data_IF_576181137325
#
_entry.id   IF_576181137325
#
_cell.length_a   1.000
_cell.length_b   1.000
_cell.length_c   1.000
_cell.angle_alpha   90.00
_cell.angle_beta   90.00
_cell.angle_gamma   90.00
#
_symmetry.space_group_name_H-M   'P 1'
#
loop_
_entity.id
_entity.type
_entity.pdbx_description
1 polymer ?
#
# COMPACT_ATOMS: atom_id res chain seq x y z
N UNK A 1 -48.79 -35.72 -29.75
CA UNK A 1 -48.24 -36.48 -28.99
C UNK A 1 -47.02 -35.49 -28.77
N UNK A 2 -47.00 -34.73 -27.03
CA UNK A 2 -47.48 -35.06 -25.88
C UNK A 2 -46.17 -35.50 -25.28
N UNK A 3 -45.88 -34.82 -24.40
CA UNK A 3 -45.12 -35.11 -23.31
C UNK A 3 -44.99 -33.88 -22.22
N UNK A 4 -45.43 -33.70 -21.61
CA UNK A 4 -45.66 -32.52 -20.62
C UNK A 4 -44.20 -32.93 -19.62
N UNK A 5 -43.23 -32.86 -19.38
CA UNK A 5 -42.43 -32.94 -18.30
C UNK A 5 -42.66 -31.59 -17.14
N UNK A 6 -43.48 -31.86 -16.25
CA UNK A 6 -43.88 -31.35 -15.01
C UNK A 6 -42.84 -31.83 -14.04
N UNK A 7 -42.09 -30.78 -13.86
CA UNK A 7 -41.28 -30.46 -12.61
C UNK A 7 -41.59 -29.05 -11.74
N UNK A 8 -42.08 -29.21 -10.31
CA UNK A 8 -43.06 -28.64 -9.64
C UNK A 8 -41.86 -27.82 -8.85
N UNK A 9 -42.66 -26.26 -8.66
CA UNK A 9 -42.55 -25.40 -8.08
C UNK A 9 -42.20 -25.57 -6.95
N UNK A 10 -40.30 -25.10 -6.47
CA UNK A 10 -39.92 -24.63 -5.30
C UNK A 10 -40.70 -22.82 -5.34
N UNK A 11 -41.47 -21.87 -4.77
CA UNK A 11 -41.49 -20.92 -4.79
C UNK A 11 -40.53 -20.38 -3.84
N UNK A 12 -39.96 -19.51 -4.49
CA UNK A 12 -39.11 -18.55 -3.67
C UNK A 12 -39.08 -17.30 -4.74
N UNK A 13 -40.56 -16.62 -4.68
CA UNK A 13 -40.16 -15.39 -5.40
C UNK A 13 -39.46 -13.74 -4.59
N UNK A 14 -38.31 -14.29 -5.01
CA UNK A 14 -37.10 -12.84 -5.03
C UNK A 14 -37.89 -11.61 -5.15
N UNK A 15 -38.45 -10.75 -4.46
CA UNK A 15 -38.63 -9.41 -4.78
C UNK A 15 -37.68 -8.90 -5.01
N UNK A 16 -37.06 -8.67 -6.13
CA UNK A 16 -36.16 -7.56 -6.46
C UNK A 16 -36.67 -5.95 -6.52
N UNK A 17 -35.87 -5.57 -5.27
CA UNK A 17 -36.45 -3.94 -4.95
C UNK A 17 -36.09 -2.99 -6.15
N UNK A 18 -36.95 -2.21 -6.94
CA UNK A 18 -37.05 -1.18 -7.50
C UNK A 18 -35.92 -0.31 -7.42
N UNK A 19 -34.82 -0.28 -7.88
CA UNK A 19 -33.84 0.61 -7.53
C UNK A 19 -34.01 2.18 -7.91
N UNK A 20 -34.91 2.26 -8.67
CA UNK A 20 -35.28 3.66 -9.47
C UNK A 20 -35.27 4.70 -8.35
N UNK A 21 -35.63 4.28 -7.29
CA UNK A 21 -35.36 5.24 -5.77
C UNK A 21 -34.29 5.36 -5.16
N UNK A 22 -33.36 4.86 -5.25
CA UNK A 22 -31.74 4.94 -4.43
C UNK A 22 -30.74 6.29 -5.20
N UNK A 23 -31.26 7.33 -4.27
CA UNK A 23 -31.07 8.82 -4.72
C UNK A 23 -28.98 7.78 -4.37
N UNK A 24 -28.08 8.00 -5.40
CA UNK A 24 -27.27 8.32 -4.80
C UNK A 24 -26.02 9.68 -5.01
N UNK A 25 -25.48 10.40 -3.62
CA UNK A 25 -25.24 11.37 -3.56
C UNK A 25 -23.85 11.41 -4.66
N UNK A 26 -24.20 12.19 -5.54
CA UNK A 26 -22.76 12.74 -6.28
C UNK A 26 -21.72 13.07 -5.79
N UNK A 27 -20.71 13.15 -4.99
CA UNK A 27 -19.57 13.44 -4.77
C UNK A 27 -19.56 14.59 -5.79
N UNK A 28 -19.76 16.31 -5.59
CA UNK A 28 -18.78 17.01 -6.24
C UNK A 28 -17.70 17.50 -6.05
N UNK A 29 -16.83 16.90 -7.11
CA UNK A 29 -15.56 17.71 -7.55
C UNK A 29 -15.49 19.09 -6.88
N UNK A 30 -15.34 20.05 -6.06
CA UNK A 30 -15.27 21.12 -5.90
C UNK A 30 -13.94 22.08 -6.94
N UNK A 31 -14.68 22.54 -7.83
CA UNK A 31 -13.93 23.60 -9.46
C UNK A 31 -14.47 24.73 -8.27
N UNK A 32 -13.34 25.51 -8.43
CA UNK A 32 -13.27 27.03 -8.20
C UNK A 32 -13.96 27.65 -9.72
N UNK A 33 -15.61 28.18 -9.17
CA UNK A 33 -15.90 29.27 -10.17
C UNK A 33 -17.29 29.89 -9.52
N UNK A 34 -17.09 31.33 -9.20
CA UNK A 34 -17.71 32.06 -8.48
C UNK A 34 -19.52 32.43 -8.76
N UNK A 35 -20.49 32.84 -7.87
CA UNK A 35 -21.67 32.75 -8.13
C UNK A 35 -22.90 33.24 -6.50
N UNK A 36 -22.38 34.46 -6.28
CA UNK A 36 -23.05 34.77 -4.96
C UNK A 36 -24.55 34.37 -5.21
N UNK A 37 -25.02 33.71 -4.10
CA UNK A 37 -26.29 33.80 -3.19
C UNK A 37 -26.22 34.18 -1.69
N UNK A 38 -27.25 35.00 -1.74
CA UNK A 38 -27.26 35.22 -0.26
C UNK A 38 -27.85 34.02 0.46
N UNK A 39 -27.59 33.92 1.91
CA UNK A 39 -28.02 32.54 3.11
C UNK A 39 -28.06 33.21 3.98
N UNK A 40 -29.62 33.99 4.46
CA UNK A 40 -30.37 34.25 5.72
C UNK A 40 -28.93 33.52 6.85
N UNK A 41 -28.54 34.16 7.97
CA UNK A 41 -27.93 33.91 8.72
C UNK A 41 -28.36 34.09 10.17
N UNK A 42 -28.70 32.49 11.06
CA UNK A 42 -29.19 32.08 12.10
C UNK A 42 -28.77 33.23 13.28
N UNK A 43 -29.66 33.74 13.96
CA UNK A 43 -29.19 34.69 14.89
C UNK A 43 -27.89 34.25 15.58
N UNK A 44 -27.33 33.34 15.91
CA UNK A 44 -26.51 32.76 17.35
C UNK A 44 -25.28 33.07 16.66
N UNK A 45 -24.63 32.83 14.95
CA UNK A 45 -23.14 32.91 14.58
C UNK A 45 -23.17 34.54 14.65
N UNK A 46 -23.58 35.27 14.65
CA UNK A 46 -23.42 36.86 14.71
C UNK A 46 -23.18 37.11 15.80
N UNK A 47 -23.42 36.90 16.95
CA UNK A 47 -23.12 36.61 18.32
C UNK A 47 -21.52 36.32 18.64
N UNK A 48 -21.38 35.20 18.20
CA UNK A 48 -19.48 34.61 17.69
C UNK A 48 -18.83 35.80 17.44
N UNK A 49 -19.25 35.96 16.03
CA UNK A 49 -18.81 37.10 15.28
C UNK A 49 -18.19 38.60 15.85
N UNK A 50 -19.21 38.68 16.85
CA UNK A 50 -19.15 40.00 17.42
C UNK A 50 -18.01 39.64 18.61
N UNK A 51 -18.28 38.77 19.45
CA UNK A 51 -17.37 38.55 20.75
C UNK A 51 -15.76 37.98 20.11
N UNK A 52 -15.42 38.00 19.06
CA UNK A 52 -14.34 37.29 18.75
C UNK A 52 -13.62 38.66 18.01
N UNK A 53 -14.66 39.49 17.55
CA UNK A 53 -13.54 41.19 17.03
C UNK A 53 -13.63 42.22 17.99
N UNK A 54 -14.32 41.67 19.43
CA UNK A 54 -14.03 42.93 20.35
C UNK A 54 -12.87 42.18 21.26
N UNK A 55 -12.72 40.92 20.86
CA UNK A 55 -11.12 40.07 21.63
C UNK A 55 -10.09 40.25 21.00
N UNK A 56 -9.94 40.76 19.59
CA UNK A 56 -9.08 40.85 18.89
C UNK A 56 -8.43 42.57 19.20
N UNK A 57 -9.56 43.43 19.66
CA UNK A 57 -9.00 44.64 20.03
C UNK A 57 -8.46 45.15 21.71
N UNK A 58 -9.06 44.14 22.33
CA UNK A 58 -8.01 43.74 23.79
C UNK A 58 -6.80 43.61 23.90
N UNK A 59 -5.70 43.37 23.03
CA UNK A 59 -4.69 42.70 22.63
C UNK A 59 -3.63 43.96 22.89
N UNK A 60 -2.83 44.32 23.99
CA UNK A 60 -1.77 45.29 24.10
C UNK A 60 -0.88 44.96 22.71
N UNK A 61 -0.01 46.05 21.43
CA UNK A 61 0.61 46.13 21.31
C UNK A 61 1.63 45.70 21.42
N UNK A 62 2.54 44.75 21.10
CA UNK A 62 4.07 44.08 21.07
C UNK A 62 4.91 44.16 19.57
N UNK A 63 5.64 45.41 19.18
CA UNK A 63 6.66 45.68 18.26
C UNK A 63 7.23 44.51 17.98
N UNK A 64 7.35 44.17 16.56
CA UNK A 64 7.71 43.26 16.11
C UNK A 64 9.41 43.57 15.42
N UNK A 65 10.33 43.20 15.92
CA UNK A 65 11.66 43.84 15.30
C UNK A 65 11.86 42.95 14.20
N UNK A 66 11.89 43.95 12.66
CA UNK A 66 12.48 43.46 11.45
C UNK A 66 13.78 43.18 11.37
N UNK A 67 14.63 42.48 11.26
CA UNK A 67 15.95 41.75 10.38
C UNK A 67 15.68 41.59 9.19
N UNK A 68 16.08 42.73 8.26
CA UNK A 68 16.28 42.59 6.75
C UNK A 68 17.55 42.19 6.29
N UNK A 69 17.52 41.09 5.70
CA UNK A 69 19.40 40.98 4.80
C UNK A 69 18.93 40.59 3.47
N UNK A 70 18.71 41.38 2.58
CA UNK A 70 19.17 40.86 1.09
C UNK A 70 20.86 40.71 0.84
N UNK A 71 20.84 39.46 0.35
CA UNK A 71 22.21 39.54 -0.40
C UNK A 71 21.98 38.45 -1.90
N UNK A 72 22.32 38.16 -2.83
CA UNK A 72 23.19 38.08 -3.97
C UNK A 72 23.78 36.71 -4.01
N UNK A 73 23.28 35.68 -4.62
CA UNK A 73 23.88 34.65 -5.20
C UNK A 73 25.23 34.99 -5.38
N UNK A 74 26.08 33.93 -4.79
CA UNK A 74 27.70 33.35 -5.23
C UNK A 74 27.91 32.42 -4.47
N UNK A 75 27.95 31.31 -5.37
CA UNK A 75 29.15 30.01 -5.57
C UNK A 75 30.16 30.06 -4.93
N UNK A 76 30.64 28.78 -4.29
CA UNK A 76 31.36 28.66 -4.25
C UNK A 76 32.14 26.67 -4.24
N UNK A 77 32.36 26.86 -5.51
CA UNK A 77 33.09 25.85 -5.66
C UNK A 77 34.74 25.66 -4.58
N UNK A 78 34.53 24.63 -3.90
CA UNK A 78 36.18 24.24 -3.81
C UNK A 78 35.90 22.77 -2.69
N UNK A 79 36.49 21.36 -3.05
CA UNK A 79 36.14 20.29 -2.38
C UNK A 79 37.07 20.18 -0.96
N UNK A 80 35.64 19.74 -0.80
CA UNK A 80 36.22 19.01 1.10
C UNK A 80 35.21 17.43 0.74
N UNK A 81 36.69 16.66 1.46
CA UNK A 81 36.35 15.15 1.23
C UNK A 81 35.01 14.48 1.83
N UNK A 82 33.75 13.83 0.98
CA UNK A 82 32.89 13.01 0.93
C UNK A 82 33.09 12.08 1.93
N UNK A 83 32.81 12.06 3.45
CA UNK A 83 33.89 11.13 4.69
C UNK A 83 32.09 10.39 4.04
N UNK A 84 32.57 9.34 3.18
CA UNK A 84 31.89 7.89 2.49
C UNK A 84 31.37 7.31 4.06
N UNK A 85 30.74 7.32 4.39
CA UNK A 85 29.79 6.44 5.32
C UNK A 85 29.51 5.34 4.83
N UNK A 86 30.54 4.57 5.15
CA UNK A 86 30.49 3.05 5.01
C UNK A 86 29.09 2.62 5.38
N UNK A 87 28.15 2.05 4.50
CA UNK A 87 27.24 1.68 5.13
C UNK A 87 27.80 -0.07 5.29
N UNK A 88 27.78 0.24 6.63
CA UNK A 88 27.97 -1.08 7.75
C UNK A 88 27.06 -2.31 6.91
N UNK A 89 27.50 -3.23 5.31
CA UNK A 89 26.95 -4.11 5.09
C UNK A 89 26.61 -5.26 6.43
N UNK A 90 25.68 -5.11 6.95
CA UNK A 90 25.15 -5.90 7.63
C UNK A 90 25.49 -7.58 6.97
N UNK A 91 26.38 -7.95 7.53
CA UNK A 91 26.84 -9.37 6.98
C UNK A 91 25.47 -9.95 8.17
N UNK A 92 24.69 -10.70 7.63
CA UNK A 92 24.15 -11.53 8.53
C UNK A 92 24.85 -12.66 8.86
N UNK A 93 25.52 -13.29 9.13
CA UNK A 93 26.17 -14.62 9.12
C UNK A 93 25.45 -15.74 8.96
N UNK A 94 25.19 -16.20 7.79
CA UNK A 94 24.44 -17.26 7.30
C UNK A 94 22.36 -16.45 7.55
N UNK A 95 22.22 -16.37 6.03
CA UNK A 95 20.75 -16.52 5.39
C UNK A 95 20.05 -18.22 5.88
N UNK A 96 19.05 -17.84 7.35
CA UNK A 96 18.41 -18.99 7.15
C UNK A 96 17.91 -19.37 6.23
N UNK A 97 17.61 -20.65 6.28
CA UNK A 97 17.38 -21.42 4.71
C UNK A 97 15.70 -21.48 5.05
N UNK A 98 14.88 -21.60 3.86
CA UNK A 98 13.60 -21.67 3.90
C UNK A 98 13.43 -23.24 4.90
N UNK A 99 12.35 -23.19 5.84
CA UNK A 99 11.63 -24.51 7.07
C UNK A 99 11.30 -25.20 5.78
N UNK A 100 11.65 -26.66 6.05
CA UNK A 100 11.77 -27.73 5.20
C UNK A 100 10.15 -27.92 4.62
N UNK A 101 9.12 -27.86 5.79
CA UNK A 101 7.29 -27.74 5.94
C UNK A 101 6.94 -26.66 4.58
N UNK A 102 7.41 -25.59 4.60
CA UNK A 102 7.37 -24.64 3.30
C UNK A 102 7.56 -25.00 2.19
N UNK A 103 9.07 -25.13 2.08
CA UNK A 103 9.47 -25.53 0.56
C UNK A 103 8.78 -27.03 0.29
N UNK A 104 8.64 -28.21 1.11
CA UNK A 104 7.92 -29.29 0.58
C UNK A 104 6.24 -28.57 0.05
N UNK A 105 5.85 -27.81 0.80
CA UNK A 105 4.13 -27.28 0.12
C UNK A 105 4.74 -26.88 -0.96
N UNK A 106 5.69 -25.68 -1.36
CA UNK A 106 5.51 -25.30 -2.33
C UNK A 106 5.61 -26.51 -3.35
N UNK A 107 6.77 -27.57 -3.42
CA UNK A 107 7.09 -28.69 -4.32
C UNK A 107 5.51 -29.38 -4.79
N UNK A 108 5.21 -29.58 -3.10
CA UNK A 108 3.32 -30.26 -3.64
C UNK A 108 2.71 -29.37 -4.47
N UNK A 109 2.61 -28.18 -4.47
CA UNK A 109 2.15 -27.51 -5.35
C UNK A 109 2.59 -27.25 -6.69
N UNK A 110 3.04 -27.54 -6.84
CA UNK A 110 4.20 -27.60 -8.33
C UNK A 110 5.09 -26.69 -8.97
N UNK A 111 5.27 -25.90 -7.33
CA UNK A 111 6.63 -25.05 -7.62
C UNK A 111 7.55 -25.29 -7.80
N UNK A 112 8.40 -24.54 -8.59
CA UNK A 112 10.14 -24.88 -8.98
C UNK A 112 10.45 -22.96 -9.49
N UNK A 113 12.03 -23.10 -9.22
CA UNK A 113 12.61 -22.11 -9.61
C UNK A 113 12.31 -21.39 -8.14
N UNK A 114 12.49 -21.62 -7.10
CA UNK A 114 12.90 -20.82 -5.73
C UNK A 114 13.75 -20.29 -5.23
N UNK A 115 13.29 -19.03 -5.90
CA UNK A 115 14.69 -18.05 -4.93
C UNK A 115 14.25 -16.94 -3.83
N UNK A 116 15.03 -16.93 -2.90
CA UNK A 116 15.10 -15.91 -1.65
C UNK A 116 14.97 -14.22 -2.64
N UNK A 117 13.74 -13.68 -2.34
CA UNK A 117 13.24 -12.55 -3.06
C UNK A 117 14.11 -10.96 -2.08
N UNK A 118 13.88 -11.16 -0.87
CA UNK A 118 14.16 -10.19 0.34
C UNK A 118 14.13 -10.77 1.26
N UNK A 119 15.30 -10.90 2.38
CA UNK A 119 14.86 -11.15 4.10
C UNK A 119 14.75 -9.70 4.37
N UNK A 120 13.70 -8.95 5.46
CA UNK A 120 13.88 -7.95 5.81
C UNK A 120 13.00 -7.70 7.32
N UNK A 121 13.66 -6.94 8.08
CA UNK A 121 12.85 -6.37 9.15
C UNK A 121 11.21 -5.79 8.83
N UNK A 122 10.42 -6.09 9.57
CA UNK A 122 8.80 -5.75 8.87
C UNK A 122 9.15 -4.11 10.11
N UNK A 123 8.80 -3.45 9.10
CA UNK A 123 8.72 -2.06 9.41
C UNK A 123 7.21 -1.72 9.56
N UNK A 124 6.87 -0.30 10.80
CA UNK A 124 5.91 -0.35 11.26
C UNK A 124 4.58 0.90 10.01
N UNK A 125 5.10 0.90 8.97
CA UNK A 125 4.81 0.96 7.58
C UNK A 125 4.28 -0.43 7.03
N UNK A 126 4.46 -1.34 6.88
CA UNK A 126 4.66 -2.64 6.41
C UNK A 126 2.98 -3.17 7.18
N UNK A 127 2.98 -3.40 8.44
CA UNK A 127 1.47 -3.32 9.39
C UNK A 127 0.44 -2.36 9.65
N UNK A 128 1.17 -1.26 8.83
CA UNK A 128 -0.23 -0.06 9.19
C UNK A 128 -1.35 -0.17 8.36
N UNK A 129 -2.42 -0.57 8.93
CA UNK A 129 -3.71 -0.38 8.69
C UNK A 129 -4.02 0.64 7.53
N UNK A 130 -3.54 1.44 7.95
CA UNK A 130 -3.70 2.79 6.75
C UNK A 130 -3.32 2.64 5.48
N UNK A 131 -1.23 2.04 5.64
CA UNK A 131 -0.94 1.91 4.43
C UNK A 131 -1.50 0.52 3.63
N UNK A 132 -1.41 -0.36 4.15
CA UNK A 132 -2.21 -1.92 3.91
C UNK A 132 -1.29 -2.47 3.04
N UNK A 133 0.37 -2.42 3.35
CA UNK A 133 1.13 -2.74 1.98
C UNK A 133 2.31 -3.38 2.75
N UNK A 134 2.89 -4.29 2.27
CA UNK A 134 4.69 -4.81 2.36
C UNK A 134 5.03 -4.32 1.05
N UNK A 135 6.34 -3.16 1.87
CA UNK A 135 7.01 -2.94 0.66
C UNK A 135 8.26 -3.47 0.36
N UNK A 136 8.95 -3.60 -0.89
CA UNK A 136 10.20 -4.49 -0.90
C UNK A 136 10.93 -3.18 -2.79
N UNK A 137 11.76 -2.74 -1.35
CA UNK A 137 12.27 -1.82 -2.44
C UNK A 137 13.31 -2.50 -3.44
N UNK A 138 13.37 -2.13 -4.74
CA UNK A 138 14.08 -3.41 -5.71
C UNK A 138 15.54 -3.09 -5.52
N UNK A 139 16.51 -1.97 -4.69
CA UNK A 139 17.81 -2.07 -4.53
C UNK A 139 18.15 -2.90 -3.47
N UNK A 140 16.81 -3.47 -2.77
CA UNK A 140 17.21 -4.49 -1.81
C UNK A 140 17.01 -5.68 -1.49
N UNK A 141 16.46 -6.19 -2.88
CA UNK A 141 16.08 -7.29 -3.59
C UNK A 141 17.52 -8.01 -3.76
N UNK A 142 17.67 -9.66 -3.35
CA UNK A 142 18.47 -10.35 -3.70
C UNK A 142 18.46 -11.23 -5.06
N UNK A 143 17.03 -11.22 -5.08
CA UNK A 143 16.80 -11.73 -6.86
C UNK A 143 15.65 -10.54 -7.43
N UNK A 144 15.63 -10.48 -8.37
CA UNK A 144 14.62 -9.97 -9.33
C UNK A 144 13.98 -10.89 -9.57
N UNK A 145 12.56 -10.78 -9.37
CA UNK A 145 11.82 -12.09 -9.01
C UNK A 145 10.67 -12.07 -10.60
N UNK A 146 10.54 -10.81 -10.82
CA UNK A 146 9.63 -10.83 -12.04
C UNK A 146 10.35 -10.37 -13.42
N UNK A 147 9.55 -11.43 -14.09
CA UNK A 147 10.34 -11.14 -15.96
C UNK A 147 9.92 -9.99 -16.63
N UNK A 148 10.27 -9.64 -17.64
CA UNK A 148 9.96 -8.37 -18.29
C UNK A 148 8.53 -8.22 -18.79
N UNK A 149 8.11 -9.56 -18.67
CA UNK A 149 6.80 -9.04 -19.40
C UNK A 149 5.60 -8.36 -18.52
N UNK A 150 5.90 -9.31 -17.20
CA UNK A 150 5.50 -9.24 -15.81
C UNK A 150 5.59 -7.75 -15.33
N UNK A 151 7.04 -7.26 -15.57
CA UNK A 151 7.14 -5.79 -15.49
C UNK A 151 6.50 -4.51 -16.33
N UNK A 152 6.69 -5.15 -17.56
CA UNK A 152 5.95 -4.40 -18.49
C UNK A 152 4.58 -3.85 -18.03
N UNK A 153 3.72 -5.11 -17.35
CA UNK A 153 3.02 -5.04 -16.85
C UNK A 153 2.58 -4.29 -15.24
N UNK A 154 3.63 -4.28 -14.78
CA UNK A 154 3.19 -3.49 -13.35
C UNK A 154 3.64 -2.03 -13.80
N UNK A 155 4.32 -1.70 -14.87
CA UNK A 155 4.96 -0.40 -15.27
C UNK A 155 3.71 0.58 -15.91
N UNK A 156 2.71 -0.66 -16.41
CA UNK A 156 1.52 0.27 -16.98
C UNK A 156 0.61 1.04 -15.51
N UNK A 157 -0.45 1.51 -17.02
CA UNK A 157 -1.24 2.93 -15.67
C UNK A 157 -2.59 2.45 -16.52
N UNK A 158 -3.75 2.10 -15.86
CA UNK A 158 -5.28 1.99 -16.12
C UNK A 158 -6.13 3.50 -15.18
N UNK A 159 -6.68 4.03 -15.95
CA UNK A 159 -7.33 4.99 -15.31
C UNK A 159 -7.09 5.97 -14.64
N UNK A 160 -5.43 6.59 -14.67
CA UNK A 160 -4.79 7.21 -14.04
C UNK A 160 -4.14 6.32 -12.26
N UNK A 161 -4.18 5.07 -12.07
CA UNK A 161 -4.36 4.16 -11.28
C UNK A 161 -3.13 3.28 -11.94
N UNK A 162 -2.19 2.96 -10.86
CA UNK A 162 -0.82 1.63 -11.27
C UNK A 162 -1.84 0.40 -11.26
N UNK A 163 -1.71 -0.81 -12.65
CA UNK A 163 -1.97 -1.65 -13.14
C UNK A 163 -1.43 -2.33 -11.70
N UNK A 164 -1.84 -3.44 -11.46
CA UNK A 164 -1.11 -4.69 -10.56
C UNK A 164 -1.57 -5.92 -11.56
N UNK A 165 -0.82 -7.19 -10.70
CA UNK A 165 -0.77 -8.16 -10.75
C UNK A 165 -1.45 -9.24 -9.57
N UNK A 166 -2.21 -9.97 -9.59
CA UNK A 166 -2.71 -10.97 -8.58
C UNK A 166 -2.15 -11.81 -8.70
N UNK A 167 -1.18 -12.55 -7.40
CA UNK A 167 -0.49 -13.75 -7.31
C UNK A 167 -0.81 -14.10 -6.25
N UNK A 168 -0.24 -15.54 -6.30
CA UNK A 168 -0.68 -16.24 -5.35
C UNK A 168 0.19 -16.45 -3.77
N UNK A 169 -0.28 -16.50 -2.72
CA UNK A 169 0.95 -15.98 -1.69
C UNK A 169 0.84 -16.64 -0.29
N UNK A 170 1.69 -17.70 -0.24
CA UNK A 170 1.56 -18.70 0.64
C UNK A 170 2.27 -18.00 2.52
N UNK A 171 1.79 -18.14 3.10
CA UNK A 171 2.41 -17.64 4.63
C UNK A 171 2.01 -18.55 5.71
N UNK A 172 2.18 -19.54 5.44
CA UNK A 172 1.62 -21.11 6.96
C UNK A 172 1.49 -22.34 5.83
N UNK A 173 1.55 -23.43 6.45
CA UNK A 173 1.66 -24.63 5.80
C UNK A 173 0.10 -24.54 5.73
N UNK A 174 -0.84 -24.66 4.55
CA UNK A 174 -1.79 -24.68 4.55
C UNK A 174 -2.79 -23.63 4.14
N UNK A 175 -2.05 -22.63 4.31
CA UNK A 175 -2.76 -21.36 3.98
C UNK A 175 -2.37 -20.16 2.84
N UNK A 176 -3.09 -19.72 2.34
CA UNK A 176 -2.54 -19.66 0.95
C UNK A 176 -3.75 -18.11 0.55
N UNK A 177 -3.09 -16.75 -0.38
CA UNK A 177 -4.16 -15.99 -0.16
C UNK A 177 -3.58 -15.52 -1.56
N UNK A 178 -4.75 -14.39 -2.40
CA UNK A 178 -4.38 -13.99 -3.65
C UNK A 178 -4.34 -12.23 -3.06
N UNK A 179 -2.92 -12.18 -3.35
CA UNK A 179 -2.09 -10.82 -2.93
C UNK A 179 -1.96 -9.71 -4.36
N UNK A 180 -2.13 -8.61 -4.15
CA UNK A 180 -2.04 -7.81 -5.22
C UNK A 180 -0.95 -6.80 -5.32
N UNK A 181 0.21 -7.77 -6.33
CA UNK A 181 1.66 -6.70 -6.57
C UNK A 181 1.73 -5.49 -7.32
N UNK A 182 1.95 -4.57 -6.91
CA UNK A 182 1.79 -3.35 -8.01
C UNK A 182 3.46 -3.15 -7.67
N UNK A 183 3.88 -2.47 -8.61
CA UNK A 183 5.31 -1.13 -8.96
C UNK A 183 4.31 -0.22 -8.52
N UNK A 184 5.63 0.69 -7.63
CA UNK A 184 5.50 2.61 -7.05
C UNK A 184 6.61 2.79 -7.34
N UNK A 185 6.79 3.99 -7.67
CA UNK A 185 7.90 4.96 -7.03
C UNK A 185 7.91 5.96 -5.77
N UNK A 186 8.60 5.21 -4.90
CA UNK A 186 9.01 5.73 -3.73
C UNK A 186 10.15 6.76 -3.55
N UNK A 187 10.08 8.01 -3.73
CA UNK A 187 10.78 8.80 -4.13
C UNK A 187 11.91 8.57 -5.14
N UNK A 188 13.00 8.72 -5.34
CA UNK A 188 13.84 8.40 -5.84
C UNK A 188 13.87 6.90 -6.39
N UNK A 189 13.30 5.61 -6.04
CA UNK A 189 13.53 4.37 -6.00
C UNK A 189 12.26 3.63 -6.45
N UNK A 190 12.08 3.14 -7.62
CA UNK A 190 10.78 1.96 -7.71
C UNK A 190 11.20 0.91 -6.58
N UNK A 191 10.02 0.52 -6.18
CA UNK A 191 9.23 -0.43 -5.03
C UNK A 191 7.99 -1.47 -5.32
N UNK A 192 8.78 -2.55 -5.09
CA UNK A 192 7.12 -3.20 -5.11
C UNK A 192 6.20 -3.56 -3.92
N UNK A 193 4.71 -3.34 -4.14
CA UNK A 193 4.25 -3.51 -2.96
C UNK A 193 3.23 -4.23 -3.35
N UNK A 194 3.24 -5.14 -2.11
CA UNK A 194 2.08 -6.42 -1.87
C UNK A 194 0.94 -5.64 -1.56
N UNK A 195 -0.35 -5.71 -1.72
CA UNK A 195 -1.35 -4.55 -1.79
C UNK A 195 -2.53 -5.93 -1.01
N UNK A 196 -3.87 -5.47 -0.57
CA UNK A 196 -5.04 -5.68 -1.01
C UNK A 196 -5.75 -7.07 0.31
N UNK A 197 -5.11 -7.92 0.50
CA UNK A 197 -4.71 -9.25 1.03
C UNK A 197 -3.49 -8.93 2.35
N UNK A 198 -2.78 -7.90 2.27
CA UNK A 198 -2.09 -7.78 2.82
C UNK A 198 -2.28 -7.88 4.80
N UNK A 199 -3.00 -6.47 4.63
CA UNK A 199 -3.45 -6.41 6.06
C UNK A 199 -4.16 -8.03 7.31
N UNK A 200 -4.96 -8.72 6.31
CA UNK A 200 -5.37 -9.57 6.79
C UNK A 200 -4.66 -10.99 6.81
N UNK A 201 -3.44 -11.28 6.36
CA UNK A 201 -2.04 -11.65 6.07
C UNK A 201 -1.75 -11.29 7.59
N UNK A 202 -1.35 -10.17 7.88
CA UNK A 202 -0.37 -9.18 8.90
C UNK A 202 -1.54 -9.58 10.01
N UNK A 203 -2.91 -9.64 9.97
CA UNK A 203 -3.81 -10.17 11.33
C UNK A 203 -3.56 -11.92 11.90
N UNK A 204 -3.91 -12.63 10.92
CA UNK A 204 -3.95 -14.11 10.86
C UNK A 204 -2.03 -14.25 11.19
N UNK A 205 -0.96 -14.36 10.57
CA UNK A 205 -0.01 -14.41 11.38
C UNK A 205 0.42 -13.90 12.37
N UNK A 206 -0.48 -12.91 12.94
CA UNK A 206 -0.26 -12.33 13.91
C UNK A 206 1.39 -11.26 14.27
N UNK A 207 1.85 -10.94 12.87
CA UNK A 207 2.75 -10.33 12.37
C UNK A 207 2.95 -8.76 12.85
N UNK A 208 4.46 -8.51 13.38
CA UNK A 208 4.53 -7.53 14.64
C UNK A 208 5.77 -6.84 13.56
N UNK A 209 6.04 -5.44 14.04
CA UNK A 209 6.70 -4.42 13.26
C UNK A 209 8.07 -4.90 14.55
N UNK A 210 9.67 -5.11 13.73
CA UNK A 210 10.53 -5.41 14.44
C UNK A 210 11.02 -6.60 13.91
N UNK A 211 9.64 -7.78 14.16
CA UNK A 211 10.11 -9.21 13.30
C UNK A 211 10.52 -9.41 12.14
N UNK A 212 11.45 -10.34 11.30
CA UNK A 212 12.55 -10.40 10.64
C UNK A 212 11.25 -11.80 9.51
N UNK A 213 11.19 -11.47 8.46
CA UNK A 213 10.72 -12.04 7.35
C UNK A 213 11.48 -12.58 6.31
N UNK A 214 11.29 -13.68 5.67
CA UNK A 214 11.84 -13.67 4.68
C UNK A 214 10.62 -14.03 2.72
N UNK A 215 10.57 -13.16 2.11
CA UNK A 215 9.90 -13.32 1.10
C UNK A 215 10.61 -13.87 0.10
N UNK A 216 10.22 -15.49 -0.56
CA UNK A 216 10.16 -16.36 -1.45
C UNK A 216 9.63 -16.21 -2.69
N UNK A 217 9.98 -16.17 -4.05
CA UNK A 217 9.30 -16.66 -5.31
C UNK A 217 9.47 -17.55 -5.63
N UNK A 218 8.55 -18.29 -6.78
CA UNK A 218 8.59 -19.65 -7.10
C UNK A 218 7.56 -19.46 -8.55
N UNK A 219 7.72 -20.50 -9.09
CA UNK A 219 7.05 -20.45 -10.50
C UNK A 219 6.63 -21.58 -10.08
N UNK A 220 4.78 -21.80 -11.03
CA UNK A 220 4.08 -22.57 -10.50
C UNK A 220 3.55 -22.79 -12.15
N UNK A 221 3.01 -23.99 -12.57
CA UNK A 221 2.10 -24.53 -14.10
C UNK A 221 3.12 -23.61 -15.09
N UNK A 222 2.39 -23.11 -16.23
CA UNK A 222 3.15 -22.17 -17.07
C UNK A 222 4.30 -20.75 -16.70
N UNK A 223 5.12 -20.98 -15.68
CA UNK A 223 5.67 -19.66 -15.00
C UNK A 223 5.30 -19.07 -14.20
N UNK A 224 3.68 -19.08 -14.04
CA UNK A 224 2.48 -18.60 -13.17
C UNK A 224 3.80 -17.72 -11.60
N UNK A 225 3.68 -16.73 -11.67
CA UNK A 225 4.39 -16.03 -10.51
C UNK A 225 3.86 -16.37 -9.03
N UNK A 226 4.54 -16.75 -8.16
CA UNK A 226 3.92 -17.29 -6.66
C UNK A 226 5.06 -16.62 -5.35
N UNK A 227 4.64 -16.42 -4.56
CA UNK A 227 5.16 -15.88 -3.35
C UNK A 227 4.55 -16.80 -2.51
N UNK A 228 6.09 -17.06 -1.36
CA UNK A 228 5.86 -17.63 0.42
C UNK A 228 6.52 -16.67 1.30
N UNK A 229 5.99 -16.40 2.44
CA UNK A 229 6.60 -15.74 3.40
C UNK A 229 6.93 -16.89 4.44
N UNK A 230 7.89 -16.67 5.09
CA UNK A 230 8.07 -17.56 6.08
C UNK A 230 8.59 -16.06 7.18
N UNK A 231 8.42 -16.29 8.50
CA UNK A 231 8.47 -15.68 9.34
C UNK A 231 9.92 -16.41 10.06
N UNK A 232 11.11 -15.35 10.65
CA UNK A 232 11.96 -15.78 11.44
C UNK A 232 11.68 -16.04 12.95
N UNK A 233 11.70 -17.02 13.62
CA UNK A 233 11.50 -16.66 14.90
C UNK A 233 12.62 -15.54 15.44
N UNK A 234 12.52 -15.15 16.45
CA UNK A 234 12.99 -14.29 17.18
C UNK A 234 13.88 -15.43 18.27
N UNK A 235 15.65 -15.25 17.62
CA UNK A 235 16.85 -15.81 18.68
C UNK A 235 16.51 -15.20 19.69
#
# INVERSE_FOLDING_TARGET
MGMSKRVESLGMEIRVPDLSQIYIPKRRRGSSGGGRKEAETEPCVLEAASTLMHLAKSVPNVEKEKSRNTRKRKTPTSSAPTRRKMVKKTEYPSIPEMSDGMRERIMEMGGREIHLVIQKQVQHTDISKNHGRLSLPINKLRFDFTTEEEKKLLDEQENKNKKGMNVVMIYDVGRESIICLKKWKIGSSDTYCLMTQWNKLVEETALRAGEHIQLWSFRKDEAQLCLAMVKLGSC
#
